data_IF_178838302718
#
_entry.id   IF_178838302718
#
_cell.length_a   1.000
_cell.length_b   1.000
_cell.length_c   1.000
_cell.angle_alpha   90.00
_cell.angle_beta   90.00
_cell.angle_gamma   90.00
#
_symmetry.space_group_name_H-M   'P 1'
#
loop_
_entity.id
_entity.type
_entity.pdbx_description
1 polymer ?
#
# COMPACT_ATOMS: atom_id res chain seq x y z
N UNK A 1 0.81 -36.58 -4.95
CA UNK A 1 1.67 -36.68 -5.26
C UNK A 1 2.65 -35.88 -4.28
N UNK A 2 3.69 -36.68 -3.79
CA UNK A 2 4.40 -35.19 -2.82
C UNK A 2 5.09 -34.42 -3.68
N UNK A 3 5.50 -32.98 -2.89
CA UNK A 3 5.87 -32.13 -3.78
C UNK A 3 7.53 -32.23 -2.72
N UNK A 4 8.49 -31.85 -4.22
CA UNK A 4 9.47 -32.48 -3.99
C UNK A 4 9.73 -31.40 -3.07
N UNK A 5 9.97 -30.60 -2.58
CA UNK A 5 10.36 -29.50 -1.07
C UNK A 5 12.09 -28.85 -1.56
N UNK A 6 12.65 -30.08 -1.89
CA UNK A 6 14.03 -29.76 -1.97
C UNK A 6 14.62 -28.84 -3.17
N UNK A 7 13.95 -28.66 -4.25
CA UNK A 7 14.24 -27.68 -5.50
C UNK A 7 14.18 -26.18 -4.81
N UNK A 8 13.34 -25.62 -3.91
CA UNK A 8 13.42 -24.76 -3.63
C UNK A 8 14.56 -23.41 -2.70
N UNK A 9 14.95 -22.91 -3.76
CA UNK A 9 16.44 -22.28 -3.38
C UNK A 9 16.27 -21.46 -2.01
N UNK A 10 17.08 -21.67 -1.17
CA UNK A 10 17.38 -20.99 0.00
C UNK A 10 17.41 -19.53 0.32
N UNK A 11 17.86 -18.74 -0.98
CA UNK A 11 17.86 -17.16 -1.54
C UNK A 11 16.38 -17.23 -2.58
N UNK A 12 15.76 -16.78 -3.12
CA UNK A 12 15.06 -16.57 -4.17
C UNK A 12 15.82 -15.27 -4.88
N UNK A 13 15.76 -15.62 -6.16
CA UNK A 13 16.06 -14.80 -7.35
C UNK A 13 14.98 -14.35 -8.14
N UNK A 14 14.58 -13.30 -9.04
CA UNK A 14 13.78 -12.63 -9.59
C UNK A 14 13.59 -14.14 -11.16
N UNK A 15 14.57 -14.22 -11.56
CA UNK A 15 14.17 -15.84 -12.51
C UNK A 15 13.46 -17.17 -11.40
N UNK A 16 13.84 -17.07 -10.27
CA UNK A 16 13.76 -18.20 -9.63
C UNK A 16 12.12 -18.15 -8.73
N UNK A 17 11.65 -16.65 -8.81
CA UNK A 17 10.45 -17.08 -8.14
C UNK A 17 9.44 -16.87 -9.44
N UNK A 18 9.62 -16.20 -10.95
CA UNK A 18 8.87 -16.65 -11.59
C UNK A 18 8.37 -17.94 -12.53
N UNK A 19 9.42 -18.64 -11.65
CA UNK A 19 9.18 -20.45 -11.85
C UNK A 19 8.16 -21.18 -11.06
N UNK A 20 7.91 -20.32 -9.55
CA UNK A 20 7.55 -21.48 -8.77
C UNK A 20 5.78 -21.22 -9.18
N UNK A 21 5.59 -22.72 -8.52
CA UNK A 21 4.29 -23.12 -8.61
C UNK A 21 3.19 -21.95 -7.30
N UNK A 22 1.82 -21.95 -7.07
CA UNK A 22 1.56 -21.57 -6.41
C UNK A 22 1.28 -22.35 -4.80
N UNK A 23 1.56 -23.61 -5.08
CA UNK A 23 1.83 -24.27 -4.06
C UNK A 23 3.43 -24.45 -3.42
N UNK A 24 4.15 -23.77 -4.34
CA UNK A 24 5.57 -23.49 -3.63
C UNK A 24 5.86 -22.67 -3.30
N UNK A 25 4.89 -21.36 -4.10
CA UNK A 25 5.08 -19.94 -3.32
C UNK A 25 4.53 -19.81 -1.69
N UNK A 26 3.20 -20.59 -1.94
CA UNK A 26 2.85 -21.00 0.31
C UNK A 26 4.18 -21.84 0.48
N UNK A 27 4.48 -22.62 0.92
CA UNK A 27 5.48 -23.19 1.32
C UNK A 27 6.59 -22.15 1.56
N UNK A 28 7.21 -21.42 0.38
CA UNK A 28 8.27 -20.28 0.60
C UNK A 28 7.78 -19.39 1.47
N UNK A 29 7.02 -18.53 1.54
CA UNK A 29 5.82 -18.08 1.99
C UNK A 29 5.83 -18.29 3.61
N UNK A 30 5.41 -19.79 4.15
CA UNK A 30 5.78 -20.30 5.53
C UNK A 30 6.74 -20.18 5.63
N UNK A 31 7.96 -20.44 5.11
CA UNK A 31 9.01 -20.87 5.42
C UNK A 31 10.21 -19.49 5.76
N UNK A 32 9.75 -18.25 5.18
CA UNK A 32 9.74 -17.32 5.20
C UNK A 32 9.43 -16.47 6.37
N UNK A 33 8.19 -16.81 6.83
CA UNK A 33 7.40 -16.53 8.41
C UNK A 33 8.10 -16.68 9.71
N UNK A 34 9.03 -18.28 9.10
CA UNK A 34 9.33 -18.66 10.53
C UNK A 34 11.05 -18.55 10.50
N UNK A 35 11.40 -17.44 9.70
CA UNK A 35 12.42 -16.73 10.39
C UNK A 35 12.66 -15.78 11.22
N UNK A 36 14.03 -15.66 11.81
CA UNK A 36 14.09 -14.88 12.97
C UNK A 36 13.73 -13.34 12.96
N UNK A 37 13.66 -12.68 13.44
CA UNK A 37 13.20 -10.85 13.62
C UNK A 37 14.44 -10.32 12.98
N UNK A 38 15.69 -10.46 12.93
CA UNK A 38 16.94 -10.03 12.64
C UNK A 38 17.61 -10.57 11.40
N UNK A 39 17.00 -11.71 10.50
CA UNK A 39 16.92 -11.89 9.37
C UNK A 39 16.73 -11.38 8.24
N UNK A 40 17.71 -11.00 7.44
CA UNK A 40 17.92 -10.34 6.46
C UNK A 40 16.96 -10.84 4.56
N UNK A 41 15.86 -9.77 4.59
CA UNK A 41 15.41 -10.34 3.18
C UNK A 41 16.04 -9.76 1.55
N UNK A 42 16.37 -10.53 0.92
CA UNK A 42 16.24 -9.62 -0.43
C UNK A 42 14.91 -9.07 -0.97
N UNK A 43 15.14 -8.32 -2.01
CA UNK A 43 14.12 -8.01 -2.67
C UNK A 43 12.67 -8.55 -2.81
N UNK A 44 13.10 -10.18 -3.26
CA UNK A 44 11.79 -10.92 -3.74
C UNK A 44 11.24 -11.44 -2.43
N UNK A 45 12.29 -11.91 -1.80
CA UNK A 45 12.05 -12.62 -0.74
C UNK A 45 10.93 -11.63 0.32
N UNK A 46 11.24 -10.19 0.51
CA UNK A 46 10.60 -9.10 1.31
C UNK A 46 9.14 -8.81 0.46
N UNK A 47 8.89 -9.35 -0.93
CA UNK A 47 8.31 -9.22 -1.43
C UNK A 47 6.90 -10.36 -1.36
N UNK A 48 7.50 -12.07 -1.49
CA UNK A 48 6.28 -12.95 -0.60
C UNK A 48 6.37 -12.87 0.28
N UNK A 49 7.45 -12.44 1.34
CA UNK A 49 7.11 -12.61 2.75
C UNK A 49 5.48 -11.06 3.17
N UNK A 50 5.77 -10.02 2.48
CA UNK A 50 4.98 -9.27 2.55
C UNK A 50 3.81 -9.55 1.76
N UNK A 51 3.81 -10.27 0.79
CA UNK A 51 1.93 -10.37 -0.43
C UNK A 51 2.02 -8.92 -1.18
N UNK A 52 3.26 -8.06 -1.09
CA UNK A 52 3.57 -6.73 -2.07
C UNK A 52 4.79 -7.02 -3.12
N UNK A 53 3.92 -6.69 -4.07
CA UNK A 53 4.96 -6.72 -5.50
C UNK A 53 6.75 -5.61 -5.21
N UNK A 54 7.02 -6.25 -5.59
CA UNK A 54 8.78 -5.29 -5.61
C UNK A 54 8.69 -3.68 -6.27
N UNK A 55 7.69 -3.91 -7.02
CA UNK A 55 8.05 -2.37 -7.45
C UNK A 55 7.02 -1.34 -6.49
N UNK A 56 5.95 -2.10 -5.88
CA UNK A 56 5.17 -1.20 -4.91
C UNK A 56 6.25 -0.95 -3.41
N UNK A 57 7.13 -2.06 -2.92
CA UNK A 57 7.78 -1.44 -1.79
C UNK A 57 8.59 -0.79 -2.44
N UNK A 58 9.31 -0.76 -3.94
CA UNK A 58 10.05 0.56 -3.98
C UNK A 58 8.93 1.42 -3.97
N UNK A 59 7.98 2.20 -4.28
CA UNK A 59 7.42 3.23 -4.31
C UNK A 59 7.13 3.41 -2.95
N UNK A 60 6.88 2.87 -2.27
CA UNK A 60 6.38 3.44 -0.99
C UNK A 60 7.87 3.93 -0.47
N UNK A 61 9.10 3.20 -0.57
CA UNK A 61 10.00 3.61 0.02
C UNK A 61 10.17 4.84 -0.51
N UNK A 62 10.59 5.37 -2.01
CA UNK A 62 10.78 6.08 -2.49
C UNK A 62 9.69 7.72 -2.02
N UNK A 63 8.35 7.41 -1.55
CA UNK A 63 7.39 8.02 -1.11
C UNK A 63 7.99 8.24 0.68
N UNK A 64 8.96 7.76 1.11
CA UNK A 64 9.10 8.18 2.70
C UNK A 64 7.91 7.01 3.37
N UNK A 65 7.28 6.16 3.09
CA UNK A 65 6.66 5.22 3.75
C UNK A 65 6.08 3.97 3.64
N UNK A 66 7.99 3.42 2.77
CA UNK A 66 8.10 2.12 3.19
C UNK A 66 9.06 1.58 4.17
N UNK A 67 9.35 0.05 4.06
CA UNK A 67 9.97 -0.18 4.66
C UNK A 67 11.62 0.25 5.14
N UNK A 68 12.20 -0.08 5.85
CA UNK A 68 13.59 0.56 6.60
C UNK A 68 14.23 -0.39 5.51
N UNK A 69 15.71 -0.10 4.91
CA UNK A 69 16.53 -0.67 4.08
C UNK A 69 17.82 -0.71 5.03
N UNK A 70 18.89 -1.78 4.64
CA UNK A 70 20.10 -1.60 4.60
C UNK A 70 20.61 -1.90 3.66
N UNK A 71 21.92 -1.46 3.52
CA UNK A 71 23.00 -1.60 2.70
C UNK A 71 23.99 -2.67 3.03
N UNK A 72 24.23 -3.23 2.02
CA UNK A 72 25.53 -4.40 2.80
C UNK A 72 26.48 -3.27 2.78
N UNK A 73 27.45 -3.92 4.13
CA UNK A 73 28.49 -3.25 4.17
C UNK A 73 29.55 -3.83 3.59
N UNK A 74 30.78 -2.90 2.74
CA UNK A 74 31.49 -2.82 1.99
C UNK A 74 32.55 -3.98 2.70
N UNK A 75 32.88 -5.03 1.75
CA UNK A 75 33.67 -5.62 2.17
C UNK A 75 35.49 -5.06 1.96
N UNK A 76 36.02 -4.37 2.69
CA UNK A 76 36.98 -3.80 2.50
C UNK A 76 38.11 -4.26 1.27
N UNK A 77 37.58 -3.77 -0.25
CA UNK A 77 38.52 -4.32 -1.40
C UNK A 77 37.38 -4.61 -2.45
N UNK A 78 36.23 -4.75 -2.25
CA UNK A 78 35.63 -5.00 -3.47
C UNK A 78 34.91 -3.41 -4.28
N UNK A 79 35.47 -3.73 -5.20
CA UNK A 79 34.52 -2.39 -6.38
C UNK A 79 33.34 -3.07 -7.24
N UNK A 80 32.60 -4.13 -6.33
CA UNK A 80 31.35 -4.20 -6.36
C UNK A 80 29.91 -3.37 -6.28
N UNK A 81 29.44 -2.99 -7.95
CA UNK A 81 28.77 -1.63 -8.00
C UNK A 81 27.00 -2.01 -8.01
N UNK A 82 27.16 -3.31 -7.63
CA UNK A 82 26.23 -4.01 -7.30
C UNK A 82 25.40 -4.06 -5.70
N UNK A 83 25.34 -2.98 -5.07
CA UNK A 83 24.52 -2.97 -3.44
C UNK A 83 23.26 -3.67 -3.59
N UNK A 84 22.98 -5.00 -3.07
CA UNK A 84 21.24 -5.72 -3.09
C UNK A 84 21.26 -5.10 -1.87
N UNK A 85 19.80 -4.44 -1.99
CA UNK A 85 18.99 -3.79 -1.17
C UNK A 85 18.71 -5.31 0.11
N UNK A 86 19.06 -5.17 1.07
CA UNK A 86 18.16 -5.79 2.10
C UNK A 86 17.40 -4.99 3.00
N UNK A 87 16.30 -6.43 3.54
CA UNK A 87 15.16 -5.65 4.35
C UNK A 87 15.52 -6.41 6.02
N UNK A 88 15.12 -6.01 7.00
CA UNK A 88 15.25 -6.76 7.93
C UNK A 88 13.63 -7.30 8.38
N UNK A 89 13.78 -8.94 8.89
CA UNK A 89 12.56 -8.97 9.15
C UNK A 89 11.63 -8.08 10.19
N UNK A 90 11.91 -7.67 11.16
CA UNK A 90 11.71 -6.50 12.42
C UNK A 90 11.15 -5.35 11.72
N UNK A 91 11.88 -4.60 10.50
CA UNK A 91 11.61 -3.67 9.57
C UNK A 91 10.20 -3.65 8.84
N UNK A 92 10.20 -5.23 8.22
CA UNK A 92 9.24 -5.93 7.33
C UNK A 92 7.85 -5.77 8.26
N UNK A 93 7.96 -6.16 9.27
CA UNK A 93 6.80 -6.38 10.42
C UNK A 93 6.55 -5.26 11.05
N UNK A 94 7.12 -4.19 11.11
CA UNK A 94 6.72 -2.73 11.31
C UNK A 94 5.92 -2.36 9.81
N UNK A 95 6.94 -2.60 9.55
CA UNK A 95 5.83 -1.87 7.89
C UNK A 95 4.50 -2.66 7.13
N UNK A 96 4.97 -4.05 7.86
CA UNK A 96 3.87 -4.47 7.64
C UNK A 96 2.36 -4.22 8.82
N UNK A 97 2.75 -3.57 10.19
CA UNK A 97 2.01 -3.42 11.20
C UNK A 97 1.48 -2.67 10.76
N UNK A 98 2.18 -1.24 10.00
CA UNK A 98 1.32 -0.20 9.83
C UNK A 98 1.00 0.07 8.24
N UNK A 99 0.84 -1.05 7.51
CA UNK A 99 0.26 -1.30 5.89
C UNK A 99 -0.66 -2.34 6.68
N UNK A 100 -0.78 -3.42 7.13
CA UNK A 100 -1.58 -4.35 7.13
C UNK A 100 -2.40 -3.46 7.99
N UNK A 101 -2.26 -2.38 8.68
CA UNK A 101 -3.33 -1.63 8.86
C UNK A 101 -4.04 -1.91 7.79
N UNK A 102 -4.68 -2.90 7.16
CA UNK A 102 -6.18 -3.42 7.43
C UNK A 102 -6.71 -2.54 8.78
N UNK A 103 -6.30 -2.63 10.08
CA UNK A 103 -6.40 -1.47 10.59
C UNK A 103 -7.05 -0.11 10.74
N UNK A 104 -6.41 0.47 9.35
CA UNK A 104 -6.88 1.36 8.62
C UNK A 104 -8.42 0.70 7.71
N UNK A 105 -9.06 0.89 8.41
CA UNK A 105 -10.74 0.71 8.32
C UNK A 105 -11.14 1.01 7.24
N UNK A 106 -10.55 1.61 5.74
CA UNK A 106 -11.12 2.21 4.93
C UNK A 106 -9.72 2.28 3.50
N UNK A 107 -9.01 0.85 3.86
CA UNK A 107 -7.93 0.40 2.57
C UNK A 107 -7.80 0.94 1.27
N UNK A 108 -9.25 0.93 0.84
CA UNK A 108 -9.80 0.98 -0.40
C UNK A 108 -9.79 2.09 -0.77
N UNK A 109 -9.70 3.26 0.08
CA UNK A 109 -9.62 5.05 -0.01
C UNK A 109 -8.27 5.76 0.30
N UNK A 110 -7.86 6.03 -0.71
CA UNK A 110 -6.23 7.14 -0.04
C UNK A 110 -6.30 8.29 -0.52
N UNK A 111 -7.11 8.13 -2.30
CA UNK A 111 -6.77 9.56 -2.81
C UNK A 111 -7.87 9.94 -3.29
N UNK A 112 -7.93 11.30 -4.27
CA UNK A 112 -9.52 11.43 -4.64
C UNK A 112 -10.57 10.60 -5.74
N UNK A 113 -9.12 9.62 -6.30
CA UNK A 113 -9.86 8.78 -7.71
C UNK A 113 -10.46 7.72 -7.01
N UNK A 114 -10.32 7.72 -5.90
CA UNK A 114 -10.51 6.58 -4.92
C UNK A 114 -11.99 7.05 -4.59
N UNK A 115 -12.42 7.90 -4.46
CA UNK A 115 -13.67 8.27 -3.79
C UNK A 115 -14.83 8.01 -5.02
N UNK A 116 -14.42 7.97 -6.47
CA UNK A 116 -15.11 8.46 -7.72
C UNK A 116 -15.68 6.63 -8.42
N UNK A 117 -15.02 5.39 -7.73
CA UNK A 117 -15.06 4.77 -8.28
C UNK A 117 -15.96 3.73 -7.22
N UNK A 118 -16.66 2.89 -8.00
CA UNK A 118 -17.66 2.01 -7.48
C UNK A 118 -17.21 0.51 -6.53
N UNK A 119 -17.19 0.52 -5.23
CA UNK A 119 -16.61 -0.48 -4.38
C UNK A 119 -17.72 -1.17 -3.59
N UNK A 120 -16.99 -2.37 -3.03
CA UNK A 120 -17.98 -3.46 -3.04
C UNK A 120 -18.54 -3.65 -1.40
N UNK A 121 -19.42 -3.05 -1.32
CA UNK A 121 -19.91 -2.73 0.17
C UNK A 121 -21.09 -4.04 0.64
N UNK A 122 -20.66 -4.75 1.52
CA UNK A 122 -21.63 -5.63 2.31
C UNK A 122 -22.99 -5.25 2.95
N UNK A 123 -24.03 -5.53 2.43
CA UNK A 123 -25.34 -5.59 2.56
C UNK A 123 -26.62 -6.38 3.65
N UNK A 124 -26.80 -5.91 4.31
CA UNK A 124 -27.72 -6.99 5.27
C UNK A 124 -29.37 -6.05 4.58
N UNK A 125 -29.91 -6.40 3.74
CA UNK A 125 -31.18 -5.87 3.32
C UNK A 125 -31.12 -4.52 2.82
N UNK A 126 -31.69 -3.19 3.68
CA UNK A 126 -31.65 -2.06 2.96
C UNK A 126 -30.06 -1.06 4.08
N UNK A 127 -29.30 -1.61 4.56
CA UNK A 127 -28.09 -1.49 5.40
C UNK A 127 -27.05 -1.49 4.99
N UNK A 128 -25.95 -0.96 5.27
CA UNK A 128 -24.68 -1.37 5.10
C UNK A 128 -23.84 -1.83 6.39
N UNK A 129 -23.51 -3.14 6.26
CA UNK A 129 -22.84 -3.97 7.69
C UNK A 129 -21.28 -3.21 7.59
N UNK A 130 -20.55 -2.97 6.27
CA UNK A 130 -19.33 -2.95 5.98
C UNK A 130 -18.71 -2.91 4.84
N UNK A 131 -17.32 -2.54 4.56
CA UNK A 131 -17.16 -2.96 3.43
C UNK A 131 -16.33 -4.23 2.93
N UNK A 132 -16.67 -5.00 1.75
CA UNK A 132 -16.13 -6.18 1.65
C UNK A 132 -14.47 -6.63 1.69
N UNK A 133 -13.71 -5.58 1.81
CA UNK A 133 -12.02 -5.71 2.06
C UNK A 133 -12.08 -5.27 3.66
N UNK A 134 -12.81 -4.96 4.35
CA UNK A 134 -13.01 -5.10 5.76
C UNK A 134 -13.27 -6.51 6.42
N UNK A 135 -13.28 -7.36 5.70
CA UNK A 135 -13.83 -9.18 6.37
C UNK A 135 -12.57 -9.55 6.42
N UNK A 136 -12.31 -9.29 8.03
CA UNK A 136 -10.56 -10.18 8.29
C UNK A 136 -10.36 -11.46 8.07
N UNK A 137 -11.56 -12.45 7.74
CA UNK A 137 -11.67 -14.05 7.74
C UNK A 137 -12.02 -14.67 6.32
N UNK A 138 -11.55 -15.52 5.87
CA UNK A 138 -11.72 -15.72 4.83
C UNK A 138 -12.85 -16.72 3.98
N UNK A 139 -13.63 -17.79 5.16
CA UNK A 139 -14.48 -18.51 5.31
C UNK A 139 -15.81 -17.25 5.35
N UNK A 140 -16.23 -16.19 6.29
CA UNK A 140 -16.84 -15.57 6.35
C UNK A 140 -16.84 -14.59 4.99
N UNK A 141 -15.24 -14.30 4.21
CA UNK A 141 -16.11 -13.69 2.69
C UNK A 141 -16.59 -14.40 1.56
N UNK A 142 -15.88 -15.53 1.92
CA UNK A 142 -16.79 -16.57 0.91
C UNK A 142 -18.25 -16.70 1.60
N UNK A 143 -18.68 -16.68 2.34
CA UNK A 143 -19.71 -16.86 2.68
C UNK A 143 -20.93 -15.60 2.06
N UNK A 144 -20.02 -14.49 2.36
CA UNK A 144 -20.71 -13.29 1.95
C UNK A 144 -20.78 -13.39 0.35
N UNK A 145 -19.99 -13.53 -0.49
CA UNK A 145 -19.83 -13.46 -1.81
C UNK A 145 -20.85 -14.72 -2.12
N UNK A 146 -20.92 -15.60 -1.38
CA UNK A 146 -22.11 -16.43 -1.85
C UNK A 146 -23.81 -15.99 -1.95
N UNK A 147 -23.95 -15.48 -0.69
CA UNK A 147 -25.24 -14.48 -0.33
C UNK A 147 -25.33 -13.52 -1.34
N UNK A 148 -24.80 -12.94 -1.85
CA UNK A 148 -25.12 -12.40 -3.05
C UNK A 148 -25.31 -10.84 -2.46
N UNK A 149 -25.09 -10.70 -0.87
CA UNK A 149 -25.08 -9.54 -0.54
C UNK A 149 -24.28 -8.10 -0.79
N UNK A 150 -23.74 -8.07 -1.94
CA UNK A 150 -22.48 -7.42 -1.69
C UNK A 150 -23.24 -6.02 -3.02
N UNK A 151 -23.63 -4.94 -2.94
CA UNK A 151 -23.28 -3.77 -3.55
C UNK A 151 -22.36 -2.90 -4.43
N UNK A 152 -22.27 -2.64 -5.25
CA UNK A 152 -21.06 -1.63 -5.47
C UNK A 152 -21.67 -0.09 -5.42
N UNK A 153 -21.16 0.43 -4.84
CA UNK A 153 -21.46 1.75 -4.69
C UNK A 153 -19.81 2.59 -4.38
N UNK A 154 -20.60 4.20 -5.03
CA UNK A 154 -19.39 4.88 -4.66
C UNK A 154 -19.27 5.28 -3.06
N UNK A 155 -18.03 5.39 -2.02
CA UNK A 155 -18.10 5.99 -0.75
C UNK A 155 -19.05 6.73 -0.33
N UNK A 156 -19.12 8.30 -1.27
CA UNK A 156 -20.61 8.91 -0.52
C UNK A 156 -21.50 8.49 -0.77
N UNK A 157 -21.84 7.93 -1.54
CA UNK A 157 -23.09 6.99 -1.46
C UNK A 157 -23.79 5.75 -0.47
N UNK A 158 -22.49 5.11 0.03
CA UNK A 158 -22.97 3.94 0.13
C UNK A 158 -22.69 5.01 2.10
N UNK A 159 -21.92 5.78 2.37
CA UNK A 159 -22.48 6.65 3.75
C UNK A 159 -23.62 7.54 3.63
N UNK A 160 -24.56 7.61 2.51
CA UNK A 160 -25.61 8.39 2.87
C UNK A 160 -26.91 7.22 3.17
N UNK A 161 -26.75 5.83 2.89
CA UNK A 161 -26.80 5.16 3.15
C UNK A 161 -26.94 4.59 4.62
N UNK A 162 -28.00 3.61 4.95
CA UNK A 162 -28.41 3.22 6.52
C UNK A 162 -27.75 2.34 7.38
N UNK A 163 -26.66 2.54 7.86
CA UNK A 163 -25.72 1.77 8.60
C UNK A 163 -25.63 1.07 9.99
N UNK A 164 -25.74 -0.31 9.97
CA UNK A 164 -25.70 -1.12 11.15
C UNK A 164 -24.88 -0.85 12.23
N UNK A 165 -23.51 -0.54 11.66
CA UNK A 165 -22.61 -0.27 12.51
C UNK A 165 -22.07 1.99 12.28
N UNK A 166 -22.30 2.24 13.51
CA UNK A 166 -22.29 3.67 13.23
C UNK A 166 -20.79 3.87 13.82
N UNK A 167 -20.24 3.18 14.46
CA UNK A 167 -18.93 3.51 14.30
C UNK A 167 -17.92 3.56 13.66
N UNK A 168 -18.07 2.11 12.46
CA UNK A 168 -17.71 1.57 11.77
C UNK A 168 -17.94 2.61 10.65
N UNK A 169 -19.11 3.33 10.16
CA UNK A 169 -19.73 4.49 9.33
C UNK A 169 -18.86 5.61 9.75
N UNK A 170 -18.36 6.38 10.78
CA UNK A 170 -17.88 7.00 11.02
C UNK A 170 -16.76 7.22 10.59
N UNK A 171 -16.31 6.04 10.92
CA UNK A 171 -14.73 5.89 10.31
C UNK A 171 -14.35 6.33 8.73
N UNK A 172 -15.30 5.45 7.79
CA UNK A 172 -15.61 5.81 6.66
C UNK A 172 -15.56 7.42 6.22
N UNK A 173 -16.31 8.14 7.07
CA UNK A 173 -16.70 9.62 6.96
C UNK A 173 -15.67 10.58 7.18
N UNK A 174 -14.86 10.03 8.59
CA UNK A 174 -13.45 10.70 8.79
C UNK A 174 -12.68 10.36 7.54
N UNK A 175 -12.48 9.66 6.92
CA UNK A 175 -11.57 8.98 6.10
C UNK A 175 -12.21 10.01 4.36
N UNK A 176 -13.47 9.95 4.48
CA UNK A 176 -13.61 11.27 3.08
C UNK A 176 -13.30 12.15 3.45
N UNK A 177 -13.21 12.66 4.69
CA UNK A 177 -13.25 14.14 5.10
C UNK A 177 -11.34 14.39 4.62
N UNK A 178 -10.74 13.38 5.45
CA UNK A 178 -9.39 13.94 5.25
C UNK A 178 -9.02 13.48 3.93
N UNK A 179 -9.27 12.95 3.06
CA UNK A 179 -9.26 13.06 1.69
C UNK A 179 -9.39 14.28 0.36
N UNK A 180 -10.63 14.42 1.32
CA UNK A 180 -10.84 15.75 0.45
C UNK A 180 -10.36 17.39 1.04
N UNK A 181 -9.96 17.30 2.36
CA UNK A 181 -9.10 18.53 2.63
C UNK A 181 -7.79 18.19 2.38
N UNK A 182 -6.75 17.17 2.41
CA UNK A 182 -5.88 17.41 1.48
C UNK A 182 -6.05 17.52 0.11
N UNK A 183 -7.04 17.14 -1.06
CA UNK A 183 -6.80 17.21 -1.95
C UNK A 183 -7.35 18.88 -2.29
N UNK A 184 -8.11 19.82 -0.90
CA UNK A 184 -8.15 20.82 -1.34
C UNK A 184 -7.01 21.69 -1.32
N UNK A 185 -5.88 20.88 -0.43
CA UNK A 185 -4.80 21.42 0.55
C UNK A 185 -4.19 21.76 -0.92
N UNK A 186 -3.98 20.38 -1.62
CA UNK A 186 -2.67 20.33 -2.65
C UNK A 186 -3.37 21.29 -3.92
N UNK A 187 -5.00 21.69 -4.09
CA UNK A 187 -4.70 22.70 -5.18
C UNK A 187 -4.67 23.63 -4.70
N UNK A 188 -5.04 24.05 -3.82
CA UNK A 188 -4.13 25.86 -3.16
C UNK A 188 -2.77 25.89 -3.29
N UNK A 189 -2.00 24.99 -2.87
CA UNK A 189 -1.04 25.24 -3.06
C UNK A 189 -0.29 25.06 -4.10
N UNK A 190 -0.95 24.41 -5.22
CA UNK A 190 -0.59 25.03 -6.55
C UNK A 190 -1.30 26.39 -7.18
N UNK A 191 -2.23 26.51 -6.43
CA UNK A 191 -2.83 28.07 -7.06
C UNK A 191 -1.64 28.37 -6.21
N UNK A 192 -1.05 29.01 -5.26
CA UNK A 192 0.18 29.49 -4.70
C UNK A 192 1.02 29.85 -5.48
N UNK A 193 1.78 28.99 -6.17
CA UNK A 193 3.02 28.47 -6.95
C UNK A 193 2.57 29.24 -8.06
N UNK A 194 1.38 29.10 -8.58
CA UNK A 194 0.95 29.89 -9.99
C UNK A 194 1.16 31.16 -9.68
N UNK A 195 0.73 32.06 -8.49
CA UNK A 195 0.83 33.63 -8.12
C UNK A 195 2.42 33.57 -7.79
N UNK A 196 3.33 33.19 -7.29
CA UNK A 196 4.22 33.08 -7.24
C UNK A 196 5.18 33.83 -8.51
N UNK A 197 5.17 32.79 -9.15
CA UNK A 197 5.96 33.19 -10.64
C UNK A 197 5.17 33.76 -10.88
N UNK A 198 4.14 34.21 -10.92
CA UNK A 198 3.56 35.89 -11.63
C UNK A 198 4.39 36.74 -11.10
N UNK A 199 4.39 37.12 -9.89
CA UNK A 199 5.21 38.10 -9.38
C UNK A 199 6.97 37.91 -9.33
N UNK A 200 6.81 37.09 -9.26
CA UNK A 200 8.46 36.79 -9.72
C UNK A 200 8.78 37.51 -11.11
N UNK A 201 8.17 36.86 -12.06
CA UNK A 201 7.95 37.12 -13.59
C UNK A 201 7.88 38.47 -13.55
N UNK A 202 7.09 39.18 -12.82
CA UNK A 202 6.82 40.84 -12.97
C UNK A 202 7.96 41.55 -12.18
N UNK A 203 8.60 40.90 -11.48
CA UNK A 203 10.10 41.63 -10.66
C UNK A 203 10.95 41.70 -11.55
N UNK A 204 11.34 40.77 -11.85
CA UNK A 204 12.30 40.28 -13.40
C UNK A 204 12.31 41.04 -14.54
N UNK A 205 10.74 41.47 -15.21
CA UNK A 205 10.71 42.52 -15.86
C UNK A 205 11.12 44.23 -15.37
N UNK A 206 10.81 44.34 -14.10
CA UNK A 206 10.92 45.61 -13.73
C UNK A 206 12.04 45.96 -13.59
N UNK A 207 12.99 44.78 -13.04
CA UNK A 207 14.64 45.04 -12.84
C UNK A 207 15.21 45.30 -14.61
N UNK A 208 14.89 44.96 -15.60
CA UNK A 208 15.30 45.07 -16.53
C UNK A 208 15.11 46.29 -17.13
N UNK A 209 14.08 47.07 -16.97
CA UNK A 209 13.22 48.42 -17.49
C UNK A 209 14.38 49.41 -16.87
N UNK A 210 14.44 49.26 -15.93
CA UNK A 210 15.65 50.32 -14.76
C UNK A 210 17.11 50.05 -15.27
N UNK A 211 17.67 49.23 -15.66
CA UNK A 211 18.85 49.06 -16.02
C UNK A 211 19.53 49.84 -17.55
N UNK A 212 17.97 50.57 -18.19
CA UNK A 212 18.57 50.98 -19.54
C UNK A 212 18.43 52.29 -19.03
#
# INVERSE_FOLDING_TARGET
MAIDVYEIPKRLTKPEYERLTSEQLEVVRRRLHQREADDDFNSVEAAIYTGVSVRTIKRAIDAGKGPERGKTPNTTGSNAVNQHTRYRKVDLDAWRANNRSFDTFTGAFNAFDDLVVDEPWIMAGNRVVGHLFDVGDIDDLMAILASGEVEFLRLDEALRERWIDISLRSSYRAKLASIMETTLADVQSAADRDALDVENAGVSRDSERRGL
#
